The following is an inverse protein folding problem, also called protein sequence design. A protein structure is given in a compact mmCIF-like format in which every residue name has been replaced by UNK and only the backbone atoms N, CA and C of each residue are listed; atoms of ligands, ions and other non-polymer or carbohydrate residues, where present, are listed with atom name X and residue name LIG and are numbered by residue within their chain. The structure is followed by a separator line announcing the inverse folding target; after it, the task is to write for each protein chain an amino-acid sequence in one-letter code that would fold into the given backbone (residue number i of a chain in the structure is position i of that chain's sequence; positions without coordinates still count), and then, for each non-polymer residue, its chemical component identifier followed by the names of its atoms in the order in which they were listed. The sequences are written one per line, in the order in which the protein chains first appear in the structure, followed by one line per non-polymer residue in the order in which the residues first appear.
data_IF_919290675140
#
_entry.id   IF_919290675140
#
_cell.length_a   1.000
_cell.length_b   1.000
_cell.length_c   1.000
_cell.angle_alpha   90.00
_cell.angle_beta   90.00
_cell.angle_gamma   90.00
#
_symmetry.space_group_name_H-M   'P 1'
#
loop_
_entity.id
_entity.type
_entity.pdbx_description
1 polymer ?
#
# COMPACT_ATOMS: atom_id res chain seq x y z
N UNK A 1 9.28 12.60 -14.68
CA UNK A 1 9.75 10.67 -15.60
C UNK A 1 7.93 10.70 -16.44
N UNK A 2 8.00 10.99 -17.75
CA UNK A 2 6.44 11.27 -18.83
C UNK A 2 5.61 9.77 -18.59
N UNK A 3 4.48 9.92 -17.67
CA UNK A 3 3.73 8.85 -17.91
C UNK A 3 3.24 8.72 -19.12
N UNK A 4 3.75 7.03 -19.31
CA UNK A 4 2.70 7.10 -20.79
C UNK A 4 1.29 6.54 -20.59
N UNK A 5 0.30 6.97 -21.40
CA UNK A 5 -0.86 6.88 -20.98
C UNK A 5 -0.98 5.09 -21.25
N UNK A 6 -2.03 4.06 -21.06
CA UNK A 6 -1.80 2.81 -21.29
C UNK A 6 -1.01 1.64 -20.50
N UNK A 7 -0.10 2.24 -20.42
CA UNK A 7 0.90 0.93 -18.97
C UNK A 7 0.82 1.33 -17.88
N UNK A 8 -0.38 0.17 -17.94
CA UNK A 8 -1.47 0.21 -16.48
C UNK A 8 -0.66 -0.42 -15.33
N UNK A 9 0.56 -1.26 -15.57
CA UNK A 9 1.89 -2.45 -14.82
C UNK A 9 2.83 -1.33 -14.02
N UNK A 10 3.35 -0.76 -14.72
CA UNK A 10 5.10 0.02 -14.78
C UNK A 10 4.63 0.89 -14.04
N UNK A 11 3.70 2.48 -14.77
CA UNK A 11 3.49 3.18 -13.96
C UNK A 11 2.77 3.28 -12.87
N UNK A 12 2.12 2.00 -12.24
CA UNK A 12 1.67 2.09 -11.27
C UNK A 12 3.08 1.55 -9.67
N UNK A 13 3.59 1.38 -10.38
CA UNK A 13 5.31 1.13 -9.10
C UNK A 13 6.15 1.92 -8.99
N UNK A 14 6.57 3.07 -10.06
CA UNK A 14 7.66 3.99 -9.99
C UNK A 14 6.93 5.07 -9.24
N UNK A 15 5.72 5.32 -9.74
CA UNK A 15 4.99 6.76 -9.27
C UNK A 15 4.60 6.21 -7.90
N UNK A 16 4.11 4.66 -7.78
CA UNK A 16 4.22 4.45 -6.37
C UNK A 16 4.62 3.77 -4.93
N UNK A 17 6.31 3.83 -5.66
CA UNK A 17 7.19 3.88 -4.41
C UNK A 17 7.49 5.31 -3.70
N UNK A 18 8.04 5.73 -4.69
CA UNK A 18 7.48 7.53 -4.19
C UNK A 18 6.74 8.03 -3.09
N UNK A 19 5.54 7.57 -3.80
CA UNK A 19 4.30 7.74 -2.75
C UNK A 19 3.91 7.62 -1.69
N UNK A 20 4.32 6.00 -1.47
CA UNK A 20 3.91 4.95 -0.25
C UNK A 20 4.73 5.38 0.53
N UNK A 21 5.76 5.77 0.18
CA UNK A 21 7.10 5.83 1.21
C UNK A 21 6.44 7.31 1.95
N UNK A 22 6.73 8.44 0.97
CA UNK A 22 7.16 9.72 1.32
C UNK A 22 5.18 10.18 1.89
N UNK A 23 4.55 9.80 1.17
CA UNK A 23 3.18 11.09 0.89
C UNK A 23 1.89 10.24 1.40
N UNK A 24 2.13 8.55 1.19
CA UNK A 24 0.65 8.22 1.54
C UNK A 24 -0.66 8.70 1.14
N UNK A 25 -1.23 9.28 0.06
CA UNK A 25 -2.54 10.51 0.66
C UNK A 25 -3.73 9.53 0.59
N UNK A 26 -4.96 9.09 1.39
CA UNK A 26 -5.83 8.88 1.45
C UNK A 26 -6.43 9.60 2.23
N UNK A 27 -7.74 9.87 1.82
CA UNK A 27 -9.30 10.75 2.21
C UNK A 27 -8.70 9.90 3.84
N UNK A 28 -8.59 8.39 3.94
CA UNK A 28 -8.91 8.15 5.44
C UNK A 28 -7.90 8.22 6.42
N UNK A 29 -6.63 8.28 5.49
CA UNK A 29 -5.50 8.84 6.48
C UNK A 29 -5.67 10.24 7.06
N UNK A 30 -6.32 11.18 5.88
CA UNK A 30 -6.40 12.81 6.22
C UNK A 30 -7.28 12.95 7.12
N UNK A 31 -8.34 12.42 7.26
CA UNK A 31 -9.61 12.27 8.49
C UNK A 31 -8.98 11.42 9.94
N UNK A 32 -8.31 10.91 10.03
CA UNK A 32 -7.76 10.08 10.91
C UNK A 32 -6.51 10.88 11.32
N UNK A 33 -5.83 11.41 10.37
CA UNK A 33 -4.50 12.46 11.26
C UNK A 33 -5.35 13.83 12.14
N UNK A 34 -6.43 14.84 11.39
CA UNK A 34 -7.31 15.43 11.99
C UNK A 34 -8.10 15.15 13.34
N UNK A 35 -8.56 13.68 13.15
CA UNK A 35 -8.61 13.14 14.47
C UNK A 35 -7.80 13.13 15.80
N UNK A 36 -6.70 12.91 15.66
CA UNK A 36 -5.30 12.67 15.97
C UNK A 36 -4.86 14.09 16.70
N UNK A 37 -4.82 14.90 15.77
CA UNK A 37 -4.60 16.57 15.90
C UNK A 37 -5.59 17.22 17.26
N UNK A 38 -6.83 16.56 16.98
CA UNK A 38 -8.01 17.43 18.25
C UNK A 38 -7.88 16.36 18.98
N UNK A 39 -7.32 14.87 19.30
CA UNK A 39 -7.28 14.65 20.93
C UNK A 39 -6.06 15.21 21.57
N UNK A 40 -5.20 15.17 20.24
CA UNK A 40 -4.07 15.93 21.02
C UNK A 40 -3.58 17.19 21.45
N UNK A 41 -4.71 17.85 21.15
CA UNK A 41 -4.77 19.45 22.14
C UNK A 41 -5.97 19.18 23.10
N UNK A 42 -6.95 18.45 22.93
CA UNK A 42 -7.80 18.11 24.27
C UNK A 42 -7.01 17.90 25.55
N UNK A 43 -8.00 18.38 26.77
CA UNK A 43 -7.74 18.28 28.24
C UNK A 43 -7.61 16.72 28.37
N UNK A 44 -6.75 16.27 29.11
CA UNK A 44 -7.25 15.30 29.89
C UNK A 44 -8.66 15.08 30.59
N UNK A 45 -8.81 13.78 30.68
CA UNK A 45 -10.59 13.57 31.48
C UNK A 45 -11.85 14.27 31.01
N UNK A 46 -11.66 14.90 29.76
CA UNK A 46 -12.41 15.84 28.66
C UNK A 46 -13.03 14.56 27.76
N UNK A 47 -14.78 15.40 27.50
CA UNK A 47 -15.02 14.68 26.89
C UNK A 47 -15.23 15.47 25.13
N UNK A 48 -15.15 14.79 24.46
CA UNK A 48 -14.59 14.90 22.77
C UNK A 48 -15.60 14.66 21.72
N UNK A 49 -17.07 15.00 21.44
CA UNK A 49 -18.21 15.08 20.68
C UNK A 49 -17.19 15.24 19.00
N UNK A 50 -16.88 14.16 18.35
CA UNK A 50 -16.43 14.36 16.83
C UNK A 50 -17.23 14.19 15.67
N UNK A 51 -17.66 15.60 15.09
CA UNK A 51 -19.29 15.66 13.97
C UNK A 51 -18.37 15.21 12.32
N UNK A 52 -18.43 13.80 11.89
CA UNK A 52 -17.41 13.81 10.92
C UNK A 52 -18.58 12.74 9.88
N UNK A 53 -18.43 13.06 8.50
CA UNK A 53 -19.10 12.70 7.44
C UNK A 53 -18.17 11.58 6.81
N UNK A 54 -17.13 10.99 7.31
CA UNK A 54 -16.96 10.30 7.04
C UNK A 54 -16.80 8.27 8.03
N UNK A 55 -17.35 8.03 7.20
CA UNK A 55 -17.53 6.80 7.81
C UNK A 55 -16.05 5.57 8.34
N UNK A 56 -15.30 5.67 7.74
CA UNK A 56 -14.18 5.23 8.31
C UNK A 56 -13.27 5.93 9.21
N UNK A 57 -13.77 7.02 9.87
CA UNK A 57 -13.48 7.68 11.17
C UNK A 57 -14.33 7.19 11.81
N UNK A 58 -15.39 7.21 11.50
CA UNK A 58 -16.76 6.41 12.76
C UNK A 58 -16.03 5.48 12.98
N UNK A 59 -16.02 4.27 12.38
CA UNK A 59 -15.28 2.78 12.28
C UNK A 59 -14.12 2.82 13.29
N UNK A 60 -12.88 3.28 12.62
CA UNK A 60 -12.31 3.57 13.28
C UNK A 60 -11.87 4.16 14.74
N UNK A 61 -12.89 4.88 14.94
CA UNK A 61 -13.34 5.46 16.62
C UNK A 61 -13.95 4.43 16.91
N UNK A 62 -14.69 3.73 16.52
CA UNK A 62 -15.33 2.74 17.32
C UNK A 62 -13.93 1.40 17.77
N UNK A 63 -13.81 1.16 16.81
CA UNK A 63 -12.26 0.17 17.02
C UNK A 63 -11.88 0.48 18.41
N UNK A 64 -11.15 2.19 18.49
CA UNK A 64 -10.71 2.41 19.70
C UNK A 64 -11.25 2.19 21.05
N UNK A 65 -12.77 2.19 21.15
CA UNK A 65 -13.39 2.40 21.90
C UNK A 65 -13.16 1.17 22.37
N UNK A 66 -13.20 0.06 21.61
CA UNK A 66 -12.98 -1.68 21.82
C UNK A 66 -11.94 -2.27 21.68
N UNK A 67 -10.63 -1.14 22.31
CA UNK A 67 -9.18 -1.49 22.39
C UNK A 67 -8.83 -2.62 21.02
N UNK A 68 -9.19 -2.58 19.90
CA UNK A 68 -8.99 -3.30 18.44
C UNK A 68 -7.69 -2.94 17.83
N UNK A 69 -7.00 -1.69 18.16
CA UNK A 69 -5.32 -1.50 17.90
C UNK A 69 -4.55 -1.46 19.06
N UNK A 70 -4.95 -1.81 20.45
CA UNK A 70 -3.78 -2.56 20.87
C UNK A 70 -3.31 -4.33 20.29
N UNK A 71 -4.36 -4.98 19.79
CA UNK A 71 -3.86 -5.70 19.03
C UNK A 71 -3.35 -6.09 17.98
N UNK A 72 -1.93 -6.26 18.30
CA UNK A 72 -1.03 -6.10 17.36
C UNK A 72 -0.92 -7.26 15.91
N UNK A 73 -2.09 -8.48 15.97
CA UNK A 73 -2.57 -9.18 15.34
C UNK A 73 -2.98 -8.51 13.84
N UNK A 74 -3.85 -7.31 14.13
CA UNK A 74 -4.69 -6.71 13.37
C UNK A 74 -3.88 -5.59 12.54
N UNK A 75 -2.51 -5.61 12.96
CA UNK A 75 -1.55 -4.57 12.04
C UNK A 75 -1.60 -5.20 10.67
N UNK A 76 -1.49 -6.27 10.37
CA UNK A 76 -1.84 -6.76 8.95
C UNK A 76 -3.28 -6.53 8.29
N UNK A 77 -4.45 -5.90 8.72
CA UNK A 77 -5.21 -6.78 8.36
C UNK A 77 -6.55 -5.04 8.16
N UNK A 78 -5.52 -3.84 9.10
CA UNK A 78 -6.06 -2.75 9.03
C UNK A 78 -5.67 -1.69 9.03
N UNK A 79 -5.92 -1.13 7.52
CA UNK A 79 -5.69 0.26 6.67
C UNK A 79 -5.40 1.69 8.41
N UNK A 80 -4.33 2.03 7.96
CA UNK A 80 -3.61 3.26 9.06
C UNK A 80 -3.84 2.85 10.49
N UNK A 81 -3.53 1.17 10.17
CA UNK A 81 -3.87 0.76 11.72
C UNK A 81 -2.60 1.70 13.14
N UNK A 82 -1.63 1.85 12.76
CA UNK A 82 -0.92 2.82 13.06
C UNK A 82 -0.70 3.92 13.56
N UNK A 83 -1.98 4.74 12.64
CA UNK A 83 -2.35 6.08 12.99
C UNK A 83 -3.40 5.97 14.13
N UNK A 84 -4.26 4.38 14.10
CA UNK A 84 -5.03 4.01 14.89
C UNK A 84 -4.78 3.98 16.44
N UNK A 85 -3.75 3.17 16.39
CA UNK A 85 -3.26 2.92 17.57
C UNK A 85 -2.30 3.76 18.35
N UNK A 86 -1.76 5.12 17.96
CA UNK A 86 -1.52 5.78 18.49
C UNK A 86 -3.00 6.85 18.84
N UNK A 87 -3.86 7.02 18.24
CA UNK A 87 -5.57 7.51 18.52
C UNK A 87 -5.79 6.70 19.75
N UNK A 88 -5.92 5.41 19.52
CA UNK A 88 -6.04 4.60 20.85
C UNK A 88 -5.70 5.10 21.93
N UNK A 89 -4.32 5.17 21.71
CA UNK A 89 -3.20 5.27 23.11
C UNK A 89 -3.49 6.63 23.46
N UNK A 90 -3.85 7.18 23.05
CA UNK A 90 -4.06 9.06 22.95
C UNK A 90 -5.40 9.04 23.93
N UNK A 91 -6.20 8.27 23.37
CA UNK A 91 -7.64 8.37 24.67
C UNK A 91 -7.41 7.83 25.47
N UNK A 92 -6.58 7.23 25.85
CA UNK A 92 -6.54 6.26 26.53
C UNK A 92 -5.87 6.89 27.83
N UNK A 93 -4.19 7.34 27.27
CA UNK A 93 -3.19 8.09 28.26
C UNK A 93 -3.84 9.43 28.93
N UNK A 94 -5.25 10.06 28.52
CA UNK A 94 -5.62 11.39 28.82
C UNK A 94 -6.90 11.41 29.39
N UNK A 95 -7.02 9.41 29.41
CA UNK A 95 -8.56 9.88 29.74
C UNK A 95 -9.73 9.96 29.11
N UNK A 96 -9.53 10.26 27.59
CA UNK A 96 -11.08 11.32 26.72
C UNK A 96 -11.85 10.00 26.81
N UNK A 97 -13.32 10.47 26.91
CA UNK A 97 -14.64 10.13 26.32
C UNK A 97 -14.92 10.91 25.10
N UNK A 98 -14.54 10.15 24.04
CA UNK A 98 -14.60 10.22 22.26
C UNK A 98 -16.26 9.48 21.94
N UNK A 99 -17.18 10.53 21.37
CA UNK A 99 -17.77 10.58 20.85
C UNK A 99 -17.91 10.78 19.40
N UNK A 100 -18.17 9.83 18.38
CA UNK A 100 -18.22 10.17 16.90
C UNK A 100 -19.48 10.34 16.52
N UNK A 101 -19.92 11.41 15.50
CA UNK A 101 -21.38 11.48 15.48
C UNK A 101 -21.56 11.65 13.60
N UNK A 102 -22.37 10.75 12.93
CA UNK A 102 -22.38 10.76 11.65
C UNK A 102 -22.71 12.28 11.18
N UNK A 103 -22.27 13.01 10.42
CA UNK A 103 -22.72 13.99 9.59
C UNK A 103 -23.53 13.78 8.18
N UNK A 104 -24.41 14.09 7.97
CA UNK A 104 -24.76 13.72 5.83
C UNK A 104 -23.70 14.65 5.44
N UNK A 105 -23.32 13.79 4.47
CA UNK A 105 -21.81 14.50 3.18
C UNK A 105 -22.62 15.63 2.84
N UNK A 106 -22.48 16.47 2.32
CA UNK A 106 -22.68 17.73 1.35
C UNK A 106 -24.40 18.18 2.25
N UNK A 107 -25.23 17.96 3.23
CA UNK A 107 -25.82 18.53 3.92
C UNK A 107 -25.71 20.42 4.06
N UNK A 108 -25.03 20.75 3.68
CA UNK A 108 -25.24 22.78 3.81
C UNK A 108 -24.50 22.86 5.23
N UNK A 109 -24.17 21.47 5.91
CA UNK A 109 -23.32 21.84 7.33
C UNK A 109 -21.97 22.76 6.96
N UNK A 110 -22.36 23.87 7.34
CA UNK A 110 -20.99 24.83 7.78
C UNK A 110 -19.77 24.62 7.91
N UNK A 111 -19.87 23.95 9.13
CA UNK A 111 -18.74 23.72 9.89
C UNK A 111 -17.77 22.49 8.89
N UNK A 112 -18.82 21.65 8.56
CA UNK A 112 -17.99 20.36 7.82
C UNK A 112 -17.40 20.56 6.54
N UNK A 113 -18.43 21.78 5.66
CA UNK A 113 -17.99 22.53 4.45
C UNK A 113 -16.75 23.49 4.97
N UNK A 114 -16.59 23.84 5.67
CA UNK A 114 -15.20 24.93 6.40
C UNK A 114 -14.47 23.71 6.33
N UNK A 115 -14.44 22.56 7.33
CA UNK A 115 -13.36 21.39 7.45
C UNK A 115 -12.88 20.81 6.00
N UNK A 116 -13.36 20.72 5.14
CA UNK A 116 -13.57 20.05 3.88
C UNK A 116 -12.82 21.23 3.03
N UNK A 117 -13.21 22.42 2.95
CA UNK A 117 -12.72 23.61 2.11
C UNK A 117 -11.13 23.74 3.21
N UNK A 118 -10.70 23.64 4.12
CA UNK A 118 -9.59 23.66 4.76
C UNK A 118 -8.62 22.05 4.74
N UNK A 119 -9.23 21.03 4.18
CA UNK A 119 -8.57 19.76 3.82
C UNK A 119 -7.77 20.03 2.44
N UNK A 120 -9.02 20.89 1.40
CA UNK A 120 -9.00 20.64 -0.05
C UNK A 120 -7.45 21.90 0.43
N UNK A 121 -7.28 22.68 0.90
CA UNK A 121 -6.32 23.69 0.79
C UNK A 121 -4.94 23.24 1.23
N UNK A 122 -4.77 22.33 2.61
CA UNK A 122 -3.71 21.44 2.91
C UNK A 122 -2.98 20.68 2.01
N UNK A 123 -3.54 20.04 1.05
CA UNK A 123 -3.17 18.97 -0.22
C UNK A 123 -1.86 20.08 -0.45
N UNK A 124 -2.07 21.14 -1.03
CA UNK A 124 -1.12 22.43 -1.58
C UNK A 124 -0.30 22.59 -0.66
N UNK A 125 -0.38 22.54 0.92
CA UNK A 125 0.82 22.79 1.82
C UNK A 125 1.94 22.70 1.87
N UNK A 126 2.54 23.24 1.68
CA UNK A 126 4.79 22.82 1.95
C UNK A 126 4.55 22.04 3.28
N UNK A 127 3.81 21.93 4.08
CA UNK A 127 4.05 21.73 5.81
C UNK A 127 2.96 20.55 6.13
N UNK A 128 3.67 19.31 6.57
CA UNK A 128 2.40 18.21 6.86
C UNK A 128 2.93 17.85 8.26
N UNK A 129 1.56 17.36 8.69
CA UNK A 129 1.45 17.33 9.85
C UNK A 129 2.12 16.01 10.32
N UNK A 130 3.57 16.08 10.36
CA UNK A 130 4.59 14.62 10.99
C UNK A 130 3.82 14.10 12.32
N UNK A 131 3.44 12.59 12.43
CA UNK A 131 3.54 12.40 13.61
C UNK A 131 4.72 12.27 14.02
N UNK A 132 5.21 12.34 15.13
CA UNK A 132 6.54 12.08 15.51
C UNK A 132 7.19 10.55 15.52
N UNK A 133 8.53 10.11 15.09
CA UNK A 133 8.46 9.06 15.31
C UNK A 133 8.52 8.32 16.88
N UNK A 134 8.37 9.14 18.21
CA UNK A 134 8.21 9.23 19.19
C UNK A 134 7.06 8.45 19.35
N UNK A 135 6.05 9.20 18.85
CA UNK A 135 4.32 9.00 19.08
C UNK A 135 4.07 7.26 18.53
N UNK A 136 4.50 7.35 17.50
CA UNK A 136 4.39 6.11 16.83
C UNK A 136 5.13 4.75 17.95
N UNK A 137 6.71 4.82 18.32
CA UNK A 137 7.18 4.18 18.87
C UNK A 137 6.82 3.62 20.29
N UNK A 138 5.83 4.71 21.04
CA UNK A 138 4.95 4.66 21.93
C UNK A 138 4.01 3.78 22.07
N UNK A 139 3.58 3.80 20.91
CA UNK A 139 2.00 2.46 20.31
C UNK A 139 2.50 1.35 20.01
N UNK A 140 3.43 0.91 20.12
CA UNK A 140 4.33 -0.60 19.30
C UNK A 140 5.78 -1.11 19.89
N UNK A 141 5.92 -1.84 20.23
CA UNK A 141 7.21 -2.31 21.12
C UNK A 141 8.35 -2.41 20.12
N UNK A 142 8.03 -2.38 18.38
CA UNK A 142 8.68 -2.25 17.21
C UNK A 142 8.07 -1.23 16.45
N UNK A 143 8.49 -0.29 15.45
CA UNK A 143 8.27 0.06 14.19
C UNK A 143 9.36 -0.28 13.13
N UNK A 144 8.70 -0.20 12.05
CA UNK A 144 9.10 -0.74 10.76
C UNK A 144 9.48 0.55 9.86
N UNK A 145 11.00 1.02 9.59
CA UNK A 145 11.36 2.11 9.40
C UNK A 145 12.39 2.08 7.70
N UNK A 146 12.47 2.64 6.97
CA UNK A 146 12.88 2.61 5.56
C UNK A 146 13.75 3.93 6.03
N UNK A 147 15.48 3.58 4.92
CA UNK A 147 16.36 4.42 5.20
C UNK A 147 16.52 5.35 6.83
N UNK A 148 16.71 4.81 7.70
CA UNK A 148 16.42 5.49 8.69
C UNK A 148 15.71 6.57 9.10
N UNK A 149 14.69 7.29 8.54
CA UNK A 149 14.02 7.89 8.73
C UNK A 149 12.76 8.07 8.00
N UNK A 150 12.26 7.37 7.61
CA UNK A 150 10.97 6.79 6.90
C UNK A 150 10.05 6.00 7.68
N UNK A 151 9.20 6.10 8.28
CA UNK A 151 8.01 4.78 8.98
C UNK A 151 7.52 4.39 7.75
N UNK A 152 7.64 3.16 8.17
CA UNK A 152 6.49 2.45 7.38
C UNK A 152 5.42 2.21 7.48
N UNK A 153 4.83 3.25 7.60
CA UNK A 153 3.24 3.31 7.62
C UNK A 153 1.89 2.51 6.96
N UNK A 154 2.47 1.67 6.04
CA UNK A 154 1.86 0.59 5.42
C UNK A 154 2.26 -0.99 6.00
N UNK A 155 1.01 -1.76 5.69
CA UNK A 155 0.86 -2.73 6.24
C UNK A 155 2.05 -3.60 5.95
N UNK A 156 3.15 -4.23 6.13
CA UNK A 156 4.62 -4.61 5.59
C UNK A 156 4.23 -6.17 4.75
N UNK A 157 3.31 -6.60 4.88
CA UNK A 157 3.25 -7.88 4.04
C UNK A 157 2.80 -7.71 3.27
N UNK A 158 1.81 -6.54 2.71
CA UNK A 158 1.64 -5.76 1.50
C UNK A 158 2.70 -4.97 0.87
N UNK A 159 3.60 -3.87 1.65
CA UNK A 159 5.24 -3.83 1.74
C UNK A 159 6.18 -4.74 0.98
N UNK A 160 6.40 -5.60 1.39
CA UNK A 160 7.39 -6.38 1.10
C UNK A 160 6.86 -7.51 0.14
N UNK A 161 5.72 -7.98 -0.32
CA UNK A 161 5.23 -8.45 -1.41
C UNK A 161 5.38 -7.46 -2.45
N UNK A 162 4.89 -6.19 -2.83
CA UNK A 162 5.21 -5.39 -3.70
C UNK A 162 6.68 -5.25 -3.83
N UNK A 163 7.73 -5.30 -2.96
CA UNK A 163 9.19 -5.29 -3.41
C UNK A 163 9.63 -6.09 -3.66
N UNK A 164 8.85 -7.51 -3.10
CA UNK A 164 9.33 -8.65 -4.12
C UNK A 164 8.76 -8.86 -5.79
N UNK A 165 7.32 -8.23 -5.28
CA UNK A 165 6.94 -8.18 -7.09
C UNK A 165 7.88 -7.38 -8.19
N UNK A 166 8.22 -6.26 -7.27
CA UNK A 166 8.58 -5.03 -8.30
C UNK A 166 10.61 -5.46 -7.96
N UNK A 167 11.07 -5.99 -7.29
CA UNK A 167 12.49 -7.02 -7.93
C UNK A 167 12.38 -8.04 -8.78
N UNK A 168 11.16 -9.24 -9.39
CA UNK A 168 10.95 -9.61 -9.86
C UNK A 168 10.56 -9.37 -11.21
N UNK A 169 9.52 -8.05 -11.38
CA UNK A 169 9.75 -7.15 -12.52
C UNK A 169 11.15 -6.86 -12.67
N UNK A 170 11.88 -5.94 -11.98
CA UNK A 170 13.40 -5.34 -12.38
C UNK A 170 14.03 -6.79 -13.26
N UNK A 171 14.46 -7.80 -12.42
CA UNK A 171 15.40 -8.93 -12.86
C UNK A 171 14.64 -9.84 -14.05
N UNK A 172 12.96 -9.42 -14.26
CA UNK A 172 12.80 -10.16 -15.76
C UNK A 172 12.94 -9.20 -16.98
N UNK A 173 13.07 -7.64 -16.33
CA UNK A 173 13.16 -6.50 -17.61
C UNK A 173 14.97 -6.11 -17.94
N UNK A 174 15.64 -6.84 -16.96
CA UNK A 174 16.79 -7.09 -17.29
C UNK A 174 17.58 -8.66 -17.71
N UNK A 175 16.79 -9.31 -18.49
CA UNK A 175 16.64 -10.38 -19.10
C UNK A 175 17.33 -9.35 -20.69
N UNK A 176 18.06 -10.83 -21.52
CA UNK A 176 18.87 -10.06 -22.46
C UNK A 176 17.44 -9.88 -23.21
N UNK A 177 16.37 -11.04 -23.58
CA UNK A 177 15.21 -10.79 -24.41
C UNK A 177 14.12 -9.94 -24.00
N UNK A 178 14.57 -8.80 -23.03
CA UNK A 178 13.75 -7.98 -22.91
C UNK A 178 14.33 -6.41 -22.52
N UNK A 179 15.42 -7.01 -23.15
CA UNK A 179 16.55 -5.42 -23.55
C UNK A 179 15.80 -4.48 -24.77
N UNK A 180 14.73 -5.17 -25.64
CA UNK A 180 14.04 -3.99 -26.40
C UNK A 180 13.04 -3.36 -25.95
N UNK A 181 12.97 -3.72 -24.78
CA UNK A 181 11.70 -2.82 -24.33
C UNK A 181 13.16 -1.21 -23.46
N UNK A 182 14.34 -1.53 -23.30
CA UNK A 182 14.80 -0.12 -22.85
C UNK A 182 15.24 0.65 -24.45
N UNK A 183 14.74 -0.04 -25.76
CA UNK A 183 14.78 0.55 -27.00
C UNK A 183 13.41 1.13 -27.23
N UNK A 184 12.39 1.17 -26.44
CA UNK A 184 10.98 1.56 -26.66
C UNK A 184 10.97 3.17 -26.27
N UNK A 185 11.30 4.23 -27.28
CA UNK A 185 10.90 5.63 -27.01
C UNK A 185 9.77 5.72 -26.61
N UNK A 186 9.18 6.76 -25.91
CA UNK A 186 7.60 7.23 -25.86
C UNK A 186 6.82 7.32 -27.00
N UNK A 187 7.17 7.26 -28.25
CA UNK A 187 6.62 7.13 -29.33
C UNK A 187 6.13 6.05 -30.34
N UNK A 188 6.37 4.77 -29.76
CA UNK A 188 6.65 3.57 -30.60
C UNK A 188 5.33 2.94 -29.86
N UNK A 189 4.24 2.32 -31.10
CA UNK A 189 3.17 1.59 -30.80
C UNK A 189 3.39 0.10 -30.09
N UNK A 190 4.24 -0.13 -29.90
CA UNK A 190 5.01 -1.70 -29.38
C UNK A 190 4.54 -1.78 -28.18
N UNK A 191 3.49 -2.29 -27.90
CA UNK A 191 2.73 -2.90 -26.53
C UNK A 191 3.07 -4.13 -26.63
N UNK A 192 4.05 -4.98 -25.44
CA UNK A 192 3.86 -6.32 -25.27
C UNK A 192 2.77 -6.89 -24.77
N UNK A 193 1.94 -7.81 -25.52
CA UNK A 193 0.39 -8.55 -25.40
C UNK A 193 0.94 -9.32 -24.21
N UNK A 194 0.72 -8.66 -23.17
CA UNK A 194 0.53 -9.54 -22.14
C UNK A 194 -0.29 -10.55 -21.97
N UNK A 195 -1.60 -10.68 -22.22
CA UNK A 195 -2.68 -11.67 -22.05
C UNK A 195 -2.02 -12.75 -22.89
N UNK A 196 -1.88 -12.37 -24.68
CA UNK A 196 -1.16 -13.62 -25.62
C UNK A 196 -0.10 -14.20 -24.96
N UNK A 197 0.81 -13.60 -24.13
CA UNK A 197 2.08 -14.04 -23.65
C UNK A 197 1.48 -15.09 -22.44
N UNK A 198 0.44 -14.42 -21.86
CA UNK A 198 0.24 -15.58 -20.80
C UNK A 198 -0.61 -16.48 -21.07
N UNK A 199 -1.44 -16.69 -22.13
CA UNK A 199 -1.80 -17.53 -22.96
C UNK A 199 -1.37 -18.76 -23.34
N UNK A 200 0.20 -18.24 -23.83
CA UNK A 200 0.90 -19.14 -24.69
C UNK A 200 1.58 -20.04 -23.65
N UNK A 201 1.97 -19.49 -22.36
CA UNK A 201 2.83 -20.09 -21.43
C UNK A 201 1.74 -20.63 -20.48
N UNK A 202 0.15 -20.49 -20.47
CA UNK A 202 -0.28 -21.20 -20.00
C UNK A 202 -1.07 -22.30 -20.42
N UNK A 203 -1.15 -22.19 -21.59
CA UNK A 203 -1.25 -23.37 -22.62
C UNK A 203 -0.69 -24.48 -22.34
N UNK A 204 -1.88 -26.31 -22.06
CA UNK A 204 -1.69 -27.07 -21.44
C UNK A 204 -2.16 -28.03 -23.20
N UNK A 205 -1.35 -29.12 -23.78
CA UNK A 205 -1.45 -29.98 -24.40
C UNK A 205 -2.39 -30.80 -23.82
N UNK A 206 -3.70 -31.58 -24.90
CA UNK A 206 -4.63 -32.71 -25.01
C UNK A 206 -3.58 -33.21 -24.16
N UNK A 207 -4.29 -33.61 -22.78
CA UNK A 207 -3.66 -35.70 -22.60
C UNK A 207 -3.66 -36.73 -23.21
N UNK A 208 -3.27 -37.79 -23.13
CA UNK A 208 -3.57 -39.07 -23.76
C UNK A 208 -2.18 -40.15 -22.94
N UNK A 209 -2.74 -41.66 -23.44
CA UNK A 209 -2.40 -42.44 -23.24
C UNK A 209 -0.31 -42.29 -22.94
N UNK A 210 0.00 -41.39 -24.26
CA UNK A 210 1.66 -41.34 -24.34
C UNK A 210 1.77 -39.91 -23.55
N UNK A 211 1.50 -38.71 -23.12
CA UNK A 211 1.09 -37.37 -22.55
C UNK A 211 0.43 -37.57 -21.08
N UNK A 212 0.77 -37.91 -19.81
CA UNK A 212 0.40 -37.58 -18.71
C UNK A 212 0.51 -36.33 -18.29
N UNK A 213 -0.42 -36.40 -17.49
CA UNK A 213 -0.20 -35.08 -16.84
C UNK A 213 0.92 -34.61 -15.93
N UNK A 214 1.84 -35.66 -15.44
CA UNK A 214 3.00 -35.32 -15.23
C UNK A 214 4.11 -34.85 -16.36
N UNK A 215 4.04 -35.48 -17.40
CA UNK A 215 4.68 -34.25 -18.34
C UNK A 215 4.09 -33.32 -19.41
N UNK A 216 2.96 -33.04 -18.67
CA UNK A 216 2.10 -31.44 -18.94
C UNK A 216 3.05 -30.65 -17.71
N UNK A 217 3.19 -31.20 -16.52
CA UNK A 217 3.12 -30.58 -15.64
C UNK A 217 4.98 -30.06 -15.80
N UNK A 218 5.63 -31.10 -16.31
CA UNK A 218 7.56 -30.84 -16.52
C UNK A 218 7.78 -29.89 -18.24
N UNK A 219 6.37 -30.41 -18.91
CA UNK A 219 6.45 -29.05 -20.31
C UNK A 219 5.97 -27.66 -19.97
N UNK A 220 5.12 -27.18 -18.49
CA UNK A 220 5.05 -26.18 -18.38
C UNK A 220 6.11 -25.43 -17.22
N UNK A 221 6.77 -26.37 -16.68
CA UNK A 221 7.88 -25.68 -15.99
C UNK A 221 8.93 -25.57 -16.79
N UNK A 222 9.16 -26.30 -17.64
CA UNK A 222 10.05 -25.94 -19.12
C UNK A 222 10.27 -25.25 -20.21
N UNK A 223 8.49 -24.40 -20.02
CA UNK A 223 8.21 -22.91 -21.06
C UNK A 223 8.34 -22.07 -20.02
N UNK A 224 7.82 -22.10 -18.51
CA UNK A 224 8.66 -21.20 -17.78
C UNK A 224 10.06 -20.79 -17.31
N UNK A 225 11.21 -21.77 -17.48
CA UNK A 225 12.70 -22.19 -17.15
C UNK A 225 12.83 -21.06 -18.46
N UNK A 226 12.36 -22.07 -19.66
CA UNK A 226 12.91 -21.05 -20.73
C UNK A 226 12.65 -19.29 -20.87
N UNK A 227 11.64 -19.15 -20.59
CA UNK A 227 10.70 -17.75 -20.54
C UNK A 227 11.95 -16.72 -19.62
N UNK A 228 12.11 -17.22 -18.44
CA UNK A 228 12.68 -16.54 -17.40
C UNK A 228 14.25 -16.66 -17.45
N UNK A 229 15.01 -17.16 -18.35
CA UNK A 229 16.31 -17.74 -18.74
C UNK A 229 17.07 -18.85 -17.55
N UNK A 230 15.69 -19.61 -16.93
CA UNK A 230 16.10 -20.26 -16.02
C UNK A 230 16.44 -21.91 -16.05
N UNK A 231 16.91 -21.79 -17.44
CA UNK A 231 16.98 -23.24 -17.31
C UNK A 231 18.32 -23.86 -16.56
N UNK A 232 18.81 -24.94 -16.65
CA UNK A 232 19.77 -25.30 -16.19
C UNK A 232 21.43 -25.39 -17.05
N UNK A 233 21.93 -24.71 -16.91
CA UNK A 233 22.97 -24.62 -17.87
C UNK A 233 24.65 -25.04 -17.60
N UNK A 234 25.08 -25.50 -18.03
CA UNK A 234 26.31 -25.80 -17.36
C UNK A 234 27.09 -24.71 -16.52
N UNK A 235 26.92 -23.65 -17.00
CA UNK A 235 27.55 -22.49 -16.69
C UNK A 235 26.57 -22.09 -14.97
N UNK A 236 25.29 -22.12 -15.20
CA UNK A 236 24.64 -21.89 -13.82
C UNK A 236 24.25 -22.87 -12.97
N UNK A 237 25.17 -24.22 -13.10
CA UNK A 237 25.23 -25.49 -12.27
C UNK A 237 26.60 -25.10 -11.67
N UNK A 238 27.73 -24.47 -12.18
CA UNK A 238 28.91 -24.31 -11.60
C UNK A 238 29.03 -23.31 -10.08
N UNK A 239 27.86 -22.36 -10.98
CA UNK A 239 27.80 -21.20 -9.88
C UNK A 239 27.28 -21.78 -7.99
N UNK A 240 26.25 -23.01 -8.23
CA UNK A 240 25.51 -23.35 -6.92
C UNK A 240 26.91 -24.65 -6.34
#
# INVERSE_FOLDING_TARGET
MQIVPDAGFPNSIATYAHSLIRDNPSSSRVEAAAIYAVLTISPRDSEVTIYTDSQTAIDGLRGCSSFIYSNSHLYYKTTNFELWAIIERTILSKNLTVFPVKVKAHSGNYLNDFADSLANTAHTASSSILISGMDLASAHDFVLTYDNDVVCESNPRHLLKQYYQTQLMHDLLDLTRFHFISLLSSNIDYIVDWDLTWFTLNFKPSYDASFTPEHASRHLTFKFKLFLDDLPTLEKLKRT
#
